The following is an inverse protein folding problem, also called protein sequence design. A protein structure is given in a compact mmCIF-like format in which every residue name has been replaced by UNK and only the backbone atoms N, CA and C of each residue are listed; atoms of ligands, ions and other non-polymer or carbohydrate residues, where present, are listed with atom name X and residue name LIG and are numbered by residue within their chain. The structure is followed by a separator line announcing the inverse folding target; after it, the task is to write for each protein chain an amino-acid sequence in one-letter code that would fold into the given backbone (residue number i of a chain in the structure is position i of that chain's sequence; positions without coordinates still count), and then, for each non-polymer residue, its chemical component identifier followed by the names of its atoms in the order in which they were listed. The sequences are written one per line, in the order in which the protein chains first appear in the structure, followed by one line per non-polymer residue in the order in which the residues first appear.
data_IF_561192423791
#
_entry.id   IF_561192423791
#
_cell.length_a   1.000
_cell.length_b   1.000
_cell.length_c   1.000
_cell.angle_alpha   90.00
_cell.angle_beta   90.00
_cell.angle_gamma   90.00
#
_symmetry.space_group_name_H-M   'P 1'
#
loop_
_entity.id
_entity.type
_entity.pdbx_description
1 polymer ?
#
# COMPACT_ATOMS: atom_id res chain seq x y z
N UNK A 1 -17.02 12.80 -0.47
CA UNK A 1 -16.17 11.74 -0.71
C UNK A 1 -14.85 12.30 -0.84
N UNK A 2 -13.99 11.78 -0.90
CA UNK A 2 -12.72 12.44 -0.93
C UNK A 2 -11.94 11.20 -1.21
N UNK A 3 -10.93 10.67 -2.30
CA UNK A 3 -10.01 9.53 -1.82
C UNK A 3 -8.65 10.41 -2.21
N UNK A 4 -7.60 9.77 -1.35
CA UNK A 4 -6.33 10.03 -1.49
C UNK A 4 -5.27 8.89 -1.24
N UNK A 5 -4.28 9.00 -2.36
CA UNK A 5 -3.24 8.18 -2.52
C UNK A 5 -2.30 8.92 -1.41
N UNK A 6 -1.90 8.47 -0.07
CA UNK A 6 -0.90 9.04 1.21
C UNK A 6 0.47 8.52 0.07
N UNK A 7 0.53 7.20 -0.19
CA UNK A 7 2.03 6.94 -0.99
C UNK A 7 3.02 7.29 -1.67
N UNK A 8 2.23 8.97 -2.42
CA UNK A 8 3.20 9.84 -3.31
C UNK A 8 3.60 9.33 -4.50
N UNK A 9 3.02 7.70 -4.93
CA UNK A 9 3.72 7.13 -6.45
C UNK A 9 3.19 5.68 -6.34
N UNK A 10 3.37 4.96 -6.87
CA UNK A 10 3.21 3.25 -7.05
C UNK A 10 4.16 2.74 -6.31
N UNK A 11 4.13 1.67 -5.46
CA UNK A 11 5.20 1.05 -5.08
C UNK A 11 5.50 -0.21 -5.48
N UNK A 12 6.92 -0.19 -6.39
CA UNK A 12 7.69 -1.08 -6.44
C UNK A 12 7.49 -2.76 -6.01
N UNK A 13 7.58 -2.55 -4.49
CA UNK A 13 7.67 -3.68 -3.96
C UNK A 13 6.22 -4.41 -3.67
N UNK A 14 5.17 -3.61 -3.60
CA UNK A 14 3.58 -3.66 -3.70
C UNK A 14 3.31 -3.89 -2.36
N UNK A 15 4.46 -3.05 -1.08
CA UNK A 15 4.15 -2.88 0.37
C UNK A 15 3.57 -1.49 0.45
N UNK A 16 3.57 -1.32 1.68
CA UNK A 16 2.73 0.26 1.95
C UNK A 16 4.07 0.96 1.89
N UNK A 17 4.64 2.09 1.38
CA UNK A 17 5.50 2.99 1.54
C UNK A 17 5.64 3.81 2.47
N UNK A 18 6.46 5.05 2.49
CA UNK A 18 6.19 5.94 3.61
C UNK A 18 5.55 6.82 3.11
N UNK A 19 4.35 7.15 3.98
CA UNK A 19 2.67 7.59 3.97
C UNK A 19 3.11 9.05 4.30
N UNK A 20 2.08 10.25 3.61
CA UNK A 20 1.92 11.99 3.60
C UNK A 20 0.99 11.68 4.82
N UNK A 21 1.42 12.77 5.62
CA UNK A 21 -0.01 13.33 6.86
C UNK A 21 -0.71 13.79 6.35
N UNK A 22 -1.10 13.98 5.10
CA UNK A 22 -2.31 15.05 4.72
C UNK A 22 -3.21 14.33 4.91
N UNK A 23 -3.60 13.00 5.09
CA UNK A 23 -4.85 12.56 5.56
C UNK A 23 -5.22 12.37 7.00
N UNK A 24 -4.34 11.96 7.92
CA UNK A 24 -4.10 12.42 9.30
C UNK A 24 -4.86 14.01 9.21
N UNK A 25 -3.92 14.73 8.98
CA UNK A 25 -4.30 16.18 8.89
C UNK A 25 -5.64 16.65 8.44
N UNK A 26 -6.46 16.46 7.22
CA UNK A 26 -7.58 16.63 6.59
C UNK A 26 -8.34 16.01 7.61
N UNK A 27 -8.47 14.42 8.04
CA UNK A 27 -9.55 13.92 8.65
C UNK A 27 -9.76 15.00 10.34
N UNK A 28 -8.38 15.25 10.95
CA UNK A 28 -8.28 15.85 12.05
C UNK A 28 -9.28 17.25 12.31
N UNK A 29 -8.96 18.04 10.64
CA UNK A 29 -9.40 19.66 10.91
C UNK A 29 -11.00 19.64 10.17
N UNK A 30 -11.27 18.18 9.57
CA UNK A 30 -12.69 18.22 9.25
C UNK A 30 -13.64 17.57 10.06
N UNK A 31 -13.39 16.46 10.95
CA UNK A 31 -13.54 15.59 11.63
C UNK A 31 -14.36 14.23 10.75
N UNK A 32 -14.08 13.87 9.23
CA UNK A 32 -13.99 13.11 8.73
C UNK A 32 -13.47 12.12 8.98
N UNK A 33 -14.43 10.65 9.13
CA UNK A 33 -13.48 9.62 9.11
C UNK A 33 -12.86 9.06 8.45
N UNK A 34 -12.02 8.52 8.51
CA UNK A 34 -10.72 7.61 7.43
C UNK A 34 -11.55 6.25 7.21
N UNK A 35 -11.57 5.89 5.70
CA UNK A 35 -11.71 4.56 5.45
C UNK A 35 -10.39 3.73 4.49
N UNK A 36 -9.71 2.80 5.06
CA UNK A 36 -8.44 2.45 3.96
C UNK A 36 -9.19 1.55 2.97
N UNK A 37 -8.56 1.91 2.09
CA UNK A 37 -8.89 1.13 0.77
C UNK A 37 -7.24 0.44 0.10
N UNK A 38 -7.09 -0.92 0.11
CA UNK A 38 -6.25 -1.71 -0.03
C UNK A 38 -6.61 -2.48 -1.71
N UNK A 39 -5.86 -2.12 -2.70
CA UNK A 39 -6.43 -2.39 -4.15
C UNK A 39 -5.22 -3.27 -4.62
N UNK A 40 -5.35 -4.67 -4.48
CA UNK A 40 -4.52 -5.93 -4.97
C UNK A 40 -5.03 -5.82 -6.81
N UNK A 41 -4.11 -5.86 -7.82
CA UNK A 41 -4.21 -6.63 -9.13
C UNK A 41 -4.22 -6.13 -10.12
N UNK A 42 -4.33 -4.62 -10.15
CA UNK A 42 -4.11 -3.28 -10.95
C UNK A 42 -2.80 -3.56 -11.57
N UNK A 43 -1.76 -3.72 -10.50
CA UNK A 43 -0.37 -3.73 -10.91
C UNK A 43 0.04 -4.83 -12.35
N UNK A 44 -0.45 -5.51 -12.44
CA UNK A 44 -0.75 -6.86 -13.23
C UNK A 44 -0.90 -6.32 -14.54
N UNK A 45 -1.78 -5.20 -14.49
CA UNK A 45 -2.54 -4.20 -16.06
C UNK A 45 -1.28 -3.02 -15.87
N UNK A 46 -1.20 -2.21 -15.34
CA UNK A 46 -0.26 -1.19 -15.45
C UNK A 46 0.57 -1.13 -13.95
N UNK A 47 2.10 -0.96 -14.21
CA UNK A 47 2.71 -0.19 -13.30
C UNK A 47 4.15 -0.05 -13.47
N UNK A 48 4.65 0.95 -12.68
CA UNK A 48 5.58 1.66 -12.49
C UNK A 48 6.99 0.88 -13.32
N UNK A 49 7.67 1.50 -14.59
CA UNK A 49 8.67 0.70 -15.00
C UNK A 49 8.68 -0.35 -15.75
N UNK A 50 7.10 -0.97 -15.62
CA UNK A 50 6.99 -2.32 -16.61
C UNK A 50 6.19 -2.27 -17.59
N UNK A 51 6.33 -2.99 -18.85
CA UNK A 51 5.04 -2.80 -20.00
C UNK A 51 3.80 -3.01 -19.10
N UNK A 52 2.86 -2.01 -19.76
CA UNK A 52 1.28 -2.29 -19.53
C UNK A 52 0.93 -3.82 -20.74
N UNK A 53 -0.07 -4.53 -20.05
CA UNK A 53 -0.81 -5.58 -20.26
C UNK A 53 -2.60 -5.47 -20.29
N UNK A 54 -3.08 -4.97 -21.29
CA UNK A 54 -4.18 -5.00 -21.28
C UNK A 54 -5.40 -5.84 -21.66
N UNK A 55 -4.59 -7.16 -21.24
CA UNK A 55 -5.38 -8.81 -21.52
C UNK A 55 -6.69 -8.03 -20.67
N UNK A 56 -7.39 -8.77 -21.13
CA UNK A 56 -8.95 -9.45 -20.04
C UNK A 56 -8.63 -10.54 -19.21
N UNK A 57 -9.20 -10.62 -17.93
CA UNK A 57 -9.11 -11.65 -17.18
C UNK A 57 -7.99 -11.60 -15.82
N UNK A 58 -7.83 -10.93 -15.33
CA UNK A 58 -7.22 -10.25 -14.32
C UNK A 58 -7.69 -9.94 -13.47
N UNK A 59 -7.94 -10.65 -12.22
CA UNK A 59 -8.75 -10.60 -11.37
C UNK A 59 -8.18 -9.11 -10.83
N UNK A 60 -8.67 -8.69 -9.91
CA UNK A 60 -8.78 -7.49 -8.99
C UNK A 60 -9.72 -7.30 -7.80
N UNK A 61 -8.53 -7.38 -6.16
CA UNK A 61 -9.34 -7.78 -5.31
C UNK A 61 -8.98 -5.78 -4.32
N UNK A 62 -10.13 -5.82 -3.82
CA UNK A 62 -10.50 -4.69 -2.91
C UNK A 62 -10.55 -5.10 -1.07
N UNK A 63 -10.00 -4.88 -0.34
CA UNK A 63 -10.28 -4.90 0.74
C UNK A 63 -10.53 -3.34 1.26
N UNK A 64 -11.23 -3.29 2.60
CA UNK A 64 -12.23 -1.90 2.81
C UNK A 64 -11.99 -2.04 4.16
N UNK A 65 -11.59 -1.23 4.97
CA UNK A 65 -11.30 -1.11 6.87
C UNK A 65 -13.31 -0.64 7.00
N UNK A 66 -13.11 -0.70 8.29
CA UNK A 66 -14.73 -0.16 8.74
C UNK A 66 -14.19 0.80 9.17
N UNK A 67 -15.05 2.63 8.54
CA UNK A 67 -14.40 3.25 9.08
C UNK A 67 -13.75 3.53 10.69
N UNK A 68 -12.13 4.74 10.46
CA UNK A 68 -11.42 4.79 11.65
C UNK A 68 -11.61 6.65 11.49
N UNK A 69 -12.13 6.56 12.79
CA UNK A 69 -11.69 8.12 13.75
C UNK A 69 -10.61 8.12 14.13
N UNK A 70 -9.79 9.30 13.51
CA UNK A 70 -8.98 10.13 14.03
C UNK A 70 -8.48 10.40 15.08
N UNK A 71 -8.29 10.51 16.56
CA UNK A 71 -8.04 11.07 17.78
C UNK A 71 -7.26 12.13 17.40
N UNK A 72 -7.97 13.58 17.56
CA UNK A 72 -7.51 15.20 17.24
C UNK A 72 -6.44 15.22 18.29
N UNK A 73 -6.49 14.88 19.30
CA UNK A 73 -5.50 15.04 20.26
C UNK A 73 -3.80 13.70 20.12
N UNK A 74 -2.55 14.11 20.33
CA UNK A 74 -1.61 14.08 19.60
C UNK A 74 -0.48 14.04 18.81
N UNK A 75 0.17 13.33 18.01
CA UNK A 75 0.88 13.25 16.90
C UNK A 75 0.10 12.95 15.57
N UNK A 76 0.32 13.95 15.03
CA UNK A 76 0.11 13.59 13.30
C UNK A 76 1.08 12.31 12.43
N UNK A 77 2.12 12.44 12.75
CA UNK A 77 2.77 11.48 12.41
C UNK A 77 2.85 9.98 13.16
N UNK A 78 2.35 9.84 14.12
CA UNK A 78 2.01 8.54 14.94
C UNK A 78 0.71 8.06 14.48
N UNK A 79 0.18 9.48 14.75
CA UNK A 79 -0.90 8.68 13.72
C UNK A 79 -1.06 8.25 12.50
N UNK A 80 -0.22 8.72 11.95
CA UNK A 80 0.16 8.30 10.40
C UNK A 80 0.69 7.20 10.54
N UNK A 81 1.65 6.24 11.26
CA UNK A 81 2.03 5.30 11.12
C UNK A 81 1.30 4.22 11.56
N UNK A 82 0.40 4.78 12.50
CA UNK A 82 -0.77 3.60 12.79
C UNK A 82 -1.58 3.23 11.89
N UNK A 83 -2.10 4.20 11.04
CA UNK A 83 -2.51 4.22 9.85
C UNK A 83 -2.34 3.05 8.46
N UNK A 84 -0.58 3.63 8.48
CA UNK A 84 -0.06 2.48 7.36
C UNK A 84 0.54 1.34 8.45
N UNK A 85 0.67 1.05 9.45
CA UNK A 85 0.11 -0.04 9.92
C UNK A 85 -1.09 -1.04 9.47
N UNK A 86 -2.36 -0.28 9.97
CA UNK A 86 -3.43 -0.78 9.64
C UNK A 86 -3.20 -1.21 7.87
N UNK A 87 -3.18 -0.09 7.24
CA UNK A 87 -3.31 -0.46 5.96
C UNK A 87 -2.24 -1.66 5.55
N UNK A 88 -1.06 -1.73 5.71
CA UNK A 88 -0.12 -3.13 5.26
C UNK A 88 -0.66 -4.35 5.91
N UNK A 89 -1.79 -4.35 6.65
CA UNK A 89 -2.20 -5.23 7.31
C UNK A 89 -3.50 -5.92 5.96
N UNK A 90 -4.24 -4.85 5.94
CA UNK A 90 -4.89 -4.60 4.65
C UNK A 90 -4.41 -5.43 3.05
N UNK A 91 -3.41 -4.63 2.63
CA UNK A 91 -2.79 -5.20 1.93
C UNK A 91 -2.00 -6.62 1.78
N UNK A 92 -1.61 -6.99 2.89
CA UNK A 92 -1.56 -8.16 2.94
C UNK A 92 -2.25 -9.34 2.73
N UNK A 93 -3.55 -8.95 3.80
CA UNK A 93 -4.96 -9.54 3.71
C UNK A 93 -5.49 -9.76 2.56
N UNK A 94 -5.64 -9.36 1.58
CA UNK A 94 -6.13 -8.92 0.06
C UNK A 94 -5.22 -9.96 -0.98
N UNK A 95 -3.52 -9.84 -0.62
CA UNK A 95 -2.43 -10.32 -1.11
C UNK A 95 -2.48 -11.74 -1.18
N UNK A 96 -2.64 -12.72 0.34
CA UNK A 96 -2.32 -13.72 0.60
C UNK A 96 -4.43 -14.20 -0.21
N UNK A 97 -5.57 -13.44 0.29
CA UNK A 97 -6.57 -14.43 -0.52
C UNK A 97 -6.48 -13.80 -1.70
N UNK A 98 -6.03 -13.76 -3.17
CA UNK A 98 -5.76 -13.48 -4.24
C UNK A 98 -5.87 -14.48 -4.65
N UNK A 99 -6.99 -14.77 -5.96
CA UNK A 99 -7.20 -16.12 -6.72
C UNK A 99 -6.18 -16.32 -7.64
N UNK A 100 -5.58 -15.07 -8.44
CA UNK A 100 -4.51 -15.04 -9.18
C UNK A 100 -3.34 -15.21 -8.29
N UNK A 101 -2.96 -16.52 -7.99
CA UNK A 101 -1.41 -16.09 -7.64
C UNK A 101 -0.24 -16.77 -8.57
N UNK A 102 0.54 -16.16 -8.03
CA UNK A 102 1.81 -16.83 -9.42
C UNK A 102 1.90 -17.84 -10.07
N UNK A 103 2.44 -18.62 -10.72
CA UNK A 103 2.48 -19.73 -11.56
C UNK A 103 3.58 -20.19 -10.62
N UNK A 104 4.12 -21.45 -10.18
CA UNK A 104 4.95 -21.91 -9.51
C UNK A 104 5.89 -22.21 -10.41
N UNK A 105 7.60 -21.88 -10.01
CA UNK A 105 8.69 -21.90 -10.72
C UNK A 105 8.66 -20.52 -11.81
N UNK A 106 8.23 -19.58 -12.32
CA UNK A 106 8.56 -18.62 -12.82
C UNK A 106 8.56 -17.38 -12.05
N UNK A 107 9.83 -16.60 -12.54
CA UNK A 107 9.88 -14.87 -11.43
C UNK A 107 8.03 -14.39 -11.98
N UNK A 108 7.71 -13.41 -11.70
CA UNK A 108 6.96 -12.76 -11.34
C UNK A 108 7.39 -11.83 -11.08
N UNK A 109 7.37 -10.66 -11.48
CA UNK A 109 7.94 -9.24 -11.33
C UNK A 109 7.21 -8.11 -10.83
N UNK A 110 5.74 -8.75 -10.67
CA UNK A 110 4.64 -8.18 -10.55
C UNK A 110 4.03 -8.69 -9.14
N UNK A 111 4.63 -9.72 -8.59
CA UNK A 111 4.08 -10.19 -7.14
C UNK A 111 5.14 -10.20 -5.80
N UNK A 112 4.99 -9.66 -5.01
CA UNK A 112 6.17 -8.92 -4.30
C UNK A 112 7.13 -10.10 -3.56
N UNK A 113 8.34 -9.94 -3.06
CA UNK A 113 9.52 -10.62 -3.05
C UNK A 113 9.04 -11.37 -1.21
N UNK A 114 8.51 -11.17 -0.92
CA UNK A 114 7.81 -11.94 0.90
C UNK A 114 6.96 -12.75 0.46
N UNK A 115 6.11 -12.58 -0.88
CA UNK A 115 4.95 -13.94 -1.08
C UNK A 115 5.70 -14.67 -2.33
N UNK A 116 7.24 -14.66 -2.42
CA UNK A 116 7.85 -15.42 -3.31
C UNK A 116 7.52 -15.17 -4.82
N UNK A 117 7.45 -13.84 -4.98
CA UNK A 117 7.48 -12.75 -6.09
C UNK A 117 8.77 -12.84 -6.72
N UNK A 118 9.38 -12.16 -7.62
CA UNK A 118 10.53 -11.52 -7.86
C UNK A 118 10.44 -9.68 -8.17
N UNK A 119 9.35 -9.13 -7.54
CA UNK A 119 9.85 -7.75 -7.49
C UNK A 119 10.47 -7.28 -6.54
N UNK A 120 10.85 -6.13 -6.84
CA UNK A 120 12.02 -5.28 -5.69
C UNK A 120 11.68 -5.00 -4.04
N UNK A 121 12.86 -5.51 -3.24
CA UNK A 121 12.39 -5.73 -2.03
C UNK A 121 11.82 -4.30 -1.67
N UNK A 122 10.93 -4.57 -0.08
CA UNK A 122 10.37 -2.94 0.60
C UNK A 122 11.91 -1.78 0.55
N UNK A 123 13.06 -1.97 0.72
CA UNK A 123 13.91 -1.65 1.33
C UNK A 123 14.81 -1.38 -0.31
N UNK A 124 14.90 -2.17 -1.25
CA UNK A 124 15.07 -1.60 -2.40
C UNK A 124 14.47 -0.73 -3.50
N UNK A 125 13.10 -0.70 -3.12
CA UNK A 125 11.84 0.32 -3.78
C UNK A 125 12.06 1.75 -2.99
N UNK A 126 12.45 2.07 -1.78
CA UNK A 126 12.45 2.53 -0.93
C UNK A 126 13.43 3.59 -1.43
N UNK A 127 14.75 3.14 -1.70
CA UNK A 127 15.85 3.95 -1.97
C UNK A 127 15.60 4.54 -3.31
N UNK A 128 15.26 4.15 -4.12
CA UNK A 128 14.41 4.27 -5.64
C UNK A 128 13.36 5.49 -5.51
N UNK A 129 13.06 5.21 -4.40
CA UNK A 129 11.71 6.35 -3.48
C UNK A 129 12.17 8.03 -3.38
N UNK A 130 11.58 8.83 -4.91
CA UNK A 130 11.59 10.32 -4.80
C UNK A 130 10.02 10.69 -3.61
N UNK A 131 11.06 10.73 -2.22
CA UNK A 131 9.65 10.41 -1.24
C UNK A 131 10.05 11.93 -0.33
N UNK A 132 9.49 12.82 -0.33
CA UNK A 132 9.18 13.86 0.18
C UNK A 132 9.63 13.67 2.04
N UNK A 133 10.74 14.60 2.39
CA UNK A 133 10.64 13.90 4.12
C UNK A 133 9.43 14.40 5.11
N UNK A 134 9.09 14.53 4.61
CA UNK A 134 7.62 15.20 5.92
C UNK A 134 7.09 13.75 5.66
N UNK A 135 7.19 12.59 4.56
CA UNK A 135 6.27 11.57 4.69
C UNK A 135 7.06 10.55 6.06
N UNK A 136 6.01 9.52 6.37
CA UNK A 136 6.34 9.27 7.51
C UNK A 136 6.54 7.40 7.18
N UNK A 137 7.28 6.70 7.74
CA UNK A 137 7.42 5.53 7.67
C UNK A 137 6.63 4.69 7.95
N UNK A 138 5.64 3.58 8.05
CA UNK A 138 5.59 2.33 8.54
C UNK A 138 5.90 1.59 8.85
N UNK A 139 5.63 0.83 9.87
CA UNK A 139 6.61 -0.03 10.59
C UNK A 139 6.89 -1.10 9.56
N UNK A 140 8.17 -1.65 9.77
CA UNK A 140 8.69 -2.47 8.94
C UNK A 140 8.01 -3.92 8.48
N UNK A 141 7.90 -4.35 7.21
CA UNK A 141 7.26 -5.25 7.16
C UNK A 141 7.17 -6.55 7.14
N UNK A 142 8.56 -6.93 7.68
CA UNK A 142 9.55 -7.82 8.51
C UNK A 142 9.37 -8.07 10.15
N UNK A 143 8.67 -6.74 9.98
CA UNK A 143 7.73 -7.36 12.10
C UNK A 143 7.09 -7.29 12.03
N UNK A 144 6.32 -7.97 11.09
CA UNK A 144 4.86 -8.49 10.55
C UNK A 144 4.91 -9.88 10.66
N UNK A 145 5.72 -10.73 10.41
CA UNK A 145 5.46 -11.76 10.14
C UNK A 145 6.73 -12.92 10.62
#
# INVERSE_FOLDING_TARGET
VVGVFPEAGISRSFTVRALMPGAVALSRSTGAPVVLVAVWGPQRIATAGLPISVRRGRAVSIAVSPPITVPTDGSVPDATVELGRQLQQLVTGVQQRHRDQPRTGRPDDRHPAHLGGTAPTASDAAVEADVPRTAVQPPEVSAMF
#
